data_IF_644867059165
#
_entry.id   IF_644867059165
#
_cell.length_a   1.000
_cell.length_b   1.000
_cell.length_c   1.000
_cell.angle_alpha   90.00
_cell.angle_beta   90.00
_cell.angle_gamma   90.00
#
_symmetry.space_group_name_H-M   'P 1'
#
loop_
_entity.id
_entity.type
_entity.pdbx_description
1 polymer ?
#
# COMPACT_ATOMS: atom_id res chain seq x y z
N UNK A 1 10.99 -8.93 23.09
CA UNK A 1 9.87 -10.09 24.16
C UNK A 1 10.24 -11.55 23.05
N UNK A 2 10.78 -12.46 23.92
CA UNK A 2 11.20 -13.54 23.38
C UNK A 2 9.78 -14.53 23.23
N UNK A 3 9.54 -14.62 21.87
CA UNK A 3 8.31 -16.05 22.01
C UNK A 3 8.62 -17.44 21.59
N UNK A 4 8.48 -18.68 22.48
CA UNK A 4 8.87 -19.58 22.38
C UNK A 4 7.99 -20.72 21.32
N UNK A 5 8.30 -20.90 20.56
CA UNK A 5 7.29 -22.00 20.01
C UNK A 5 8.03 -23.44 19.85
N UNK A 6 7.30 -24.29 20.66
CA UNK A 6 7.48 -25.65 20.61
C UNK A 6 6.89 -26.44 19.34
N UNK A 7 7.68 -27.32 18.72
CA UNK A 7 7.05 -28.07 17.33
C UNK A 7 7.32 -29.50 18.00
N UNK A 8 6.21 -30.14 17.78
CA UNK A 8 6.36 -31.52 17.82
C UNK A 8 6.56 -32.05 16.35
N UNK A 9 7.77 -32.70 16.03
CA UNK A 9 7.39 -33.62 14.84
C UNK A 9 6.49 -34.72 14.96
N UNK A 10 6.00 -35.31 14.14
CA UNK A 10 5.36 -36.07 13.63
C UNK A 10 5.73 -37.04 13.26
N UNK A 11 5.77 -38.34 14.01
CA UNK A 11 6.64 -39.44 13.61
C UNK A 11 5.87 -40.42 12.21
N UNK A 12 6.94 -40.78 11.13
CA UNK A 12 6.85 -41.94 10.42
C UNK A 12 7.59 -42.90 10.82
N UNK A 13 6.51 -43.90 10.94
CA UNK A 13 6.50 -45.46 10.93
C UNK A 13 7.76 -45.60 12.14
N UNK A 14 7.16 -46.17 13.37
CA UNK A 14 7.75 -46.89 13.75
C UNK A 14 9.22 -47.20 14.57
N UNK A 15 9.40 -45.84 14.97
CA UNK A 15 11.20 -45.84 15.77
C UNK A 15 10.14 -45.39 17.95
N UNK A 16 10.88 -46.03 18.49
CA UNK A 16 10.77 -45.34 19.80
C UNK A 16 11.43 -44.40 20.01
N UNK A 17 10.88 -43.26 20.73
CA UNK A 17 10.74 -42.10 20.82
C UNK A 17 11.84 -41.99 22.21
N UNK A 18 13.10 -41.51 22.19
CA UNK A 18 14.01 -41.18 23.21
C UNK A 18 13.39 -39.98 23.64
N UNK A 19 13.48 -39.75 24.88
CA UNK A 19 12.69 -38.36 25.32
C UNK A 19 14.19 -37.46 26.48
N UNK A 20 15.04 -37.59 25.60
CA UNK A 20 16.28 -36.47 26.29
C UNK A 20 16.81 -35.64 25.24
N UNK A 21 15.73 -34.92 24.28
CA UNK A 21 16.04 -33.88 23.00
C UNK A 21 15.17 -32.99 23.58
N UNK A 22 15.02 -31.89 24.82
CA UNK A 22 14.33 -31.12 24.92
C UNK A 22 15.64 -30.10 24.63
N UNK A 23 15.56 -29.39 23.05
CA UNK A 23 16.74 -28.70 22.57
C UNK A 23 15.15 -27.18 22.65
N UNK A 24 15.44 -25.99 23.16
CA UNK A 24 14.93 -24.85 23.49
C UNK A 24 15.34 -24.20 21.97
N UNK A 25 15.20 -24.45 20.94
CA UNK A 25 15.35 -23.60 19.69
C UNK A 25 14.70 -21.94 19.96
N UNK A 26 15.60 -21.39 20.07
CA UNK A 26 15.51 -19.92 20.30
C UNK A 26 15.09 -19.41 18.67
N UNK A 27 14.69 -19.23 18.36
CA UNK A 27 14.35 -18.52 16.42
C UNK A 27 14.66 -17.13 16.82
N UNK A 28 15.61 -16.42 16.37
CA UNK A 28 15.25 -14.90 15.95
C UNK A 28 14.26 -14.80 14.69
N UNK A 29 13.68 -14.72 15.34
CA UNK A 29 12.32 -14.12 14.76
C UNK A 29 12.41 -12.16 13.32
N UNK A 30 13.86 -12.18 13.73
CA UNK A 30 14.54 -11.24 12.12
C UNK A 30 14.63 -11.85 11.24
N UNK A 31 14.78 -13.41 11.27
CA UNK A 31 14.94 -14.09 9.91
C UNK A 31 13.70 -14.67 9.39
N UNK A 32 12.97 -15.43 10.07
CA UNK A 32 10.95 -15.41 9.45
C UNK A 32 10.78 -14.49 8.26
N UNK A 33 11.20 -13.60 8.06
CA UNK A 33 10.69 -12.11 7.05
C UNK A 33 11.10 -12.53 5.94
N UNK A 34 10.31 -13.24 5.02
CA UNK A 34 10.52 -13.26 3.42
C UNK A 34 11.13 -12.01 2.75
N UNK A 35 12.59 -12.29 1.96
CA UNK A 35 12.87 -11.38 1.64
C UNK A 35 12.56 -9.90 0.87
N UNK A 36 11.48 -10.45 0.17
CA UNK A 36 10.76 -9.54 -0.62
C UNK A 36 9.73 -9.01 0.24
N UNK A 37 9.29 -9.33 1.55
CA UNK A 37 8.88 -8.22 2.32
C UNK A 37 9.79 -7.33 3.23
N UNK A 38 10.87 -7.46 3.37
CA UNK A 38 11.67 -6.20 4.22
C UNK A 38 12.27 -5.17 2.99
N UNK A 39 11.65 -5.33 2.05
CA UNK A 39 12.18 -4.06 0.81
C UNK A 39 10.56 -2.98 0.68
N UNK A 40 9.62 -3.42 1.53
CA UNK A 40 8.01 -3.15 1.48
C UNK A 40 8.22 -2.37 2.71
N UNK A 41 8.83 -2.27 3.78
CA UNK A 41 8.32 -2.09 5.19
C UNK A 41 9.72 -1.69 6.24
N UNK A 42 11.04 -1.71 5.66
CA UNK A 42 12.16 -1.32 5.85
C UNK A 42 12.00 -0.03 6.00
N UNK A 43 11.32 1.12 6.81
CA UNK A 43 11.53 2.38 6.98
C UNK A 43 12.03 1.80 8.13
N UNK A 44 13.34 2.55 8.41
CA UNK A 44 14.48 2.11 9.68
C UNK A 44 13.13 3.71 10.25
N UNK A 45 12.63 3.02 11.68
CA UNK A 45 11.68 3.78 12.28
C UNK A 45 12.47 4.04 13.57
N UNK A 46 14.05 3.56 13.51
CA UNK A 46 14.48 3.49 15.24
C UNK A 46 14.95 4.70 15.39
N UNK A 47 15.01 5.76 14.51
CA UNK A 47 15.06 7.60 14.90
C UNK A 47 14.06 7.84 15.00
N UNK A 48 12.69 7.24 14.97
CA UNK A 48 11.84 7.93 15.18
C UNK A 48 11.19 8.26 16.57
N UNK A 49 11.42 9.15 17.45
CA UNK A 49 11.08 9.86 18.92
C UNK A 49 9.56 9.90 19.00
N UNK A 50 9.52 9.26 19.29
CA UNK A 50 7.98 8.79 19.91
C UNK A 50 7.20 9.49 21.08
N UNK A 51 8.82 10.25 21.76
CA UNK A 51 8.39 10.29 23.29
C UNK A 51 8.16 12.24 23.39
N UNK A 52 8.20 12.97 22.74
CA UNK A 52 7.90 14.13 21.92
C UNK A 52 6.40 14.50 22.60
N UNK A 53 6.04 15.22 23.33
CA UNK A 53 4.64 15.52 23.70
C UNK A 53 4.20 16.27 22.38
N UNK A 54 3.06 15.77 21.60
CA UNK A 54 2.08 16.18 20.65
C UNK A 54 2.42 15.13 19.87
N UNK A 55 3.39 14.30 19.76
CA UNK A 55 3.66 12.99 18.44
C UNK A 55 2.60 11.87 19.73
N UNK A 56 1.75 11.38 19.28
CA UNK A 56 1.30 10.58 19.76
C UNK A 56 0.49 9.59 18.57
N UNK A 57 0.72 8.64 18.25
CA UNK A 57 0.32 7.35 17.43
C UNK A 57 -0.48 7.79 16.56
N UNK A 58 -1.62 8.54 17.14
CA UNK A 58 -3.48 8.72 16.76
C UNK A 58 -2.93 9.85 15.52
N UNK A 59 -1.77 10.92 16.22
CA UNK A 59 -1.52 12.16 15.43
C UNK A 59 -0.84 11.85 14.32
N UNK A 60 0.17 10.55 14.09
CA UNK A 60 0.91 10.30 12.99
C UNK A 60 0.74 10.17 11.67
N UNK A 61 -0.89 9.18 12.04
CA UNK A 61 -1.81 8.93 10.87
C UNK A 61 -2.32 10.04 9.98
N UNK A 62 -2.71 11.42 10.99
CA UNK A 62 -3.73 12.56 10.64
C UNK A 62 -2.52 13.52 10.16
N UNK A 63 -0.90 13.16 10.82
CA UNK A 63 0.00 14.46 10.06
C UNK A 63 0.66 14.14 8.55
N UNK A 64 0.15 13.22 7.75
CA UNK A 64 0.30 12.68 7.15
C UNK A 64 -0.56 13.49 5.83
N UNK A 65 -1.76 13.71 6.25
CA UNK A 65 -2.49 14.15 5.54
C UNK A 65 -3.18 16.07 5.55
N UNK A 66 -2.53 16.27 6.64
CA UNK A 66 -2.86 17.79 7.05
C UNK A 66 -2.00 18.60 6.37
N UNK A 67 -0.81 18.18 5.69
CA UNK A 67 0.10 19.32 5.14
C UNK A 67 0.08 19.39 3.56
N UNK A 68 -0.57 20.42 2.80
CA UNK A 68 -0.63 20.67 2.00
C UNK A 68 0.85 20.92 1.65
N UNK A 69 1.12 19.72 0.02
CA UNK A 69 2.47 19.72 0.14
C UNK A 69 2.68 20.78 -0.81
N UNK A 70 4.02 21.40 -0.93
CA UNK A 70 4.44 22.60 -1.72
C UNK A 70 3.94 22.11 -2.85
N UNK A 71 3.62 23.31 -3.58
CA UNK A 71 3.24 23.04 -5.09
C UNK A 71 4.45 23.30 -5.77
N UNK A 72 5.52 23.26 -5.25
CA UNK A 72 7.03 22.69 -5.79
C UNK A 72 7.79 21.72 -4.69
N UNK A 73 7.29 20.11 -5.54
CA UNK A 73 8.17 19.08 -4.62
C UNK A 73 9.56 19.32 -5.10
N UNK A 74 10.46 20.48 -5.30
CA UNK A 74 11.49 20.47 -5.58
C UNK A 74 12.30 19.62 -6.00
N UNK A 75 11.59 18.37 -6.69
CA UNK A 75 12.58 17.41 -7.68
C UNK A 75 13.70 18.37 -8.23
N UNK A 76 15.18 17.97 -7.80
CA UNK A 76 16.02 18.97 -8.82
C UNK A 76 16.10 18.23 -10.14
N UNK A 77 15.52 19.90 -11.04
CA UNK A 77 15.20 20.02 -12.43
C UNK A 77 16.50 19.02 -13.15
N UNK A 78 16.48 18.09 -13.63
CA UNK A 78 17.70 17.33 -13.73
C UNK A 78 18.37 18.28 -15.34
N UNK A 79 19.91 18.65 -14.81
CA UNK A 79 20.31 19.35 -15.75
C UNK A 79 20.78 18.83 -17.08
N UNK A 80 19.75 19.83 -17.80
CA UNK A 80 19.74 19.62 -19.28
C UNK A 80 20.96 19.93 -20.29
N UNK A 81 21.52 18.96 -20.83
CA UNK A 81 22.84 18.51 -21.29
C UNK A 81 21.87 18.29 -23.10
N UNK A 82 22.38 19.44 -23.81
CA UNK A 82 22.20 18.83 -25.54
C UNK A 82 22.79 18.04 -25.91
N UNK A 83 21.81 17.11 -26.44
CA UNK A 83 22.45 15.86 -27.17
C UNK A 83 22.21 14.94 -26.31
N UNK A 84 22.16 14.98 -25.26
CA UNK A 84 22.04 13.75 -23.96
C UNK A 84 20.53 13.71 -23.73
N UNK A 85 19.93 12.18 -23.38
CA UNK A 85 18.46 11.94 -23.37
C UNK A 85 18.90 11.85 -21.33
N UNK A 86 18.35 11.83 -20.39
CA UNK A 86 18.59 11.40 -19.43
C UNK A 86 18.73 10.24 -18.87
N UNK A 87 18.37 9.27 -19.41
CA UNK A 87 18.59 7.60 -19.53
C UNK A 87 19.76 7.65 -20.08
N UNK A 88 21.23 8.65 -20.94
CA UNK A 88 22.21 7.85 -21.44
C UNK A 88 23.00 8.56 -19.95
N UNK A 89 22.62 9.23 -18.69
CA UNK A 89 23.34 9.72 -17.69
C UNK A 89 23.11 8.67 -16.34
N UNK A 90 21.98 8.06 -15.96
CA UNK A 90 20.92 7.79 -15.29
C UNK A 90 20.50 6.61 -15.39
N UNK A 91 21.07 5.28 -14.17
CA UNK A 91 20.93 4.43 -14.65
C UNK A 91 19.55 4.19 -14.38
N UNK A 92 18.40 3.45 -15.47
CA UNK A 92 17.59 2.69 -15.40
C UNK A 92 16.89 1.87 -14.16
N UNK A 93 15.56 1.50 -13.38
CA UNK A 93 15.41 0.53 -12.82
C UNK A 93 15.42 -0.66 -14.07
N UNK A 94 16.18 -1.46 -13.52
CA UNK A 94 15.81 -3.21 -14.63
C UNK A 94 14.23 -3.46 -15.13
N UNK A 95 13.17 -3.20 -15.04
CA UNK A 95 11.74 -3.04 -15.41
C UNK A 95 11.21 -1.82 -16.61
N UNK A 96 12.75 -0.91 -16.84
CA UNK A 96 12.16 0.11 -17.78
C UNK A 96 13.28 0.34 -18.69
N UNK A 97 12.97 0.21 -20.10
CA UNK A 97 13.39 0.82 -21.20
C UNK A 97 14.08 1.93 -21.27
N UNK A 98 15.33 1.90 -22.29
CA UNK A 98 16.04 3.04 -22.58
C UNK A 98 15.20 4.20 -23.24
N UNK A 99 14.29 3.32 -24.12
CA UNK A 99 13.24 3.96 -24.91
C UNK A 99 11.49 4.62 -24.37
N UNK A 100 11.71 3.85 -22.74
CA UNK A 100 10.58 4.12 -22.15
C UNK A 100 11.14 5.53 -21.65
N UNK A 101 11.95 5.33 -21.31
CA UNK A 101 12.87 6.65 -20.32
C UNK A 101 12.94 8.11 -21.13
N UNK A 102 13.38 7.51 -22.84
CA UNK A 102 13.40 8.56 -23.88
C UNK A 102 12.23 9.19 -23.75
N UNK A 103 11.07 8.40 -23.92
CA UNK A 103 9.93 8.98 -24.27
C UNK A 103 8.96 9.91 -23.07
N UNK A 104 9.63 8.81 -21.67
CA UNK A 104 8.99 10.12 -20.60
C UNK A 104 10.00 11.18 -20.00
N UNK A 105 10.63 11.54 -21.17
CA UNK A 105 11.35 13.03 -20.86
C UNK A 105 10.78 13.54 -21.53
N UNK A 106 10.78 13.22 -23.13
CA UNK A 106 9.82 14.02 -23.82
C UNK A 106 8.87 14.26 -23.63
N UNK A 107 7.93 13.25 -23.00
CA UNK A 107 6.16 14.03 -22.79
C UNK A 107 6.32 15.23 -21.41
N UNK A 108 7.37 14.77 -19.89
CA UNK A 108 7.79 15.88 -19.22
C UNK A 108 8.15 17.20 -20.01
N UNK A 109 9.09 17.17 -20.94
CA UNK A 109 9.66 18.54 -21.70
C UNK A 109 8.23 19.05 -22.24
N UNK A 110 7.25 18.54 -22.69
CA UNK A 110 6.17 18.94 -23.58
C UNK A 110 4.96 19.45 -22.29
N UNK A 111 4.94 18.61 -21.22
CA UNK A 111 4.01 18.72 -19.89
C UNK A 111 4.30 20.56 -19.47
N UNK A 112 5.59 20.87 -19.19
CA UNK A 112 6.36 22.05 -19.05
C UNK A 112 5.91 23.17 -19.65
N UNK A 113 5.05 23.13 -21.12
CA UNK A 113 5.56 24.34 -22.14
C UNK A 113 3.91 24.98 -21.70
N UNK A 114 3.93 26.27 -21.17
CA UNK A 114 2.99 27.04 -20.48
C UNK A 114 1.86 26.85 -22.09
N UNK A 115 1.92 26.92 -22.98
CA UNK A 115 0.80 26.74 -23.79
C UNK A 115 0.49 25.08 -23.81
N UNK A 116 0.63 24.35 -23.75
CA UNK A 116 0.28 23.24 -23.87
C UNK A 116 -0.47 22.75 -22.45
N UNK A 117 -0.05 23.46 -21.22
CA UNK A 117 -0.20 23.25 -19.99
C UNK A 117 -2.30 23.80 -20.24
N UNK A 118 -2.66 24.55 -20.67
CA UNK A 118 -3.45 25.53 -20.83
C UNK A 118 -4.61 24.47 -21.81
N UNK A 119 -4.21 23.69 -22.39
CA UNK A 119 -5.12 22.96 -23.56
C UNK A 119 -5.13 21.11 -22.83
N UNK A 120 -4.65 20.72 -21.91
CA UNK A 120 -5.12 19.41 -21.15
C UNK A 120 -5.90 19.93 -20.26
N UNK A 121 -6.99 19.15 -19.96
CA UNK A 121 -8.28 19.56 -19.18
C UNK A 121 -7.40 18.79 -17.83
N UNK A 122 -7.08 17.59 -18.30
CA UNK A 122 -7.55 16.86 -17.00
C UNK A 122 -6.15 17.00 -15.95
N UNK A 123 -5.40 17.74 -16.08
CA UNK A 123 -3.94 18.46 -15.38
C UNK A 123 -3.51 17.03 -15.57
N UNK A 124 -2.61 16.05 -16.05
CA UNK A 124 -1.84 15.26 -16.18
C UNK A 124 -0.30 15.46 -15.95
N UNK A 125 0.18 14.33 -15.21
CA UNK A 125 1.72 14.72 -15.23
C UNK A 125 1.94 13.41 -15.25
N UNK A 126 3.62 13.14 -16.65
CA UNK A 126 4.50 11.80 -16.57
C UNK A 126 5.48 12.13 -15.22
N UNK A 127 6.24 10.81 -14.82
CA UNK A 127 6.83 10.88 -14.01
C UNK A 127 8.09 9.90 -14.50
N UNK A 128 9.30 10.56 -14.42
CA UNK A 128 10.24 9.56 -14.87
C UNK A 128 10.60 8.72 -14.52
N UNK A 129 11.33 7.57 -15.02
CA UNK A 129 11.63 7.05 -16.39
C UNK A 129 10.16 6.36 -16.87
N UNK A 130 9.26 6.65 -16.71
CA UNK A 130 8.22 6.18 -17.40
C UNK A 130 6.89 6.39 -18.05
N UNK A 131 6.83 6.32 -19.25
CA UNK A 131 6.43 7.08 -20.39
C UNK A 131 4.78 7.19 -19.83
N UNK A 132 3.86 6.71 -18.55
CA UNK A 132 2.74 6.73 -18.48
C UNK A 132 2.25 8.00 -17.60
N UNK A 133 0.96 8.59 -18.02
CA UNK A 133 0.77 9.71 -17.10
C UNK A 133 -0.53 9.56 -15.93
N UNK A 134 -0.20 10.22 -15.04
CA UNK A 134 -0.79 10.24 -14.13
C UNK A 134 -2.27 11.46 -14.15
N UNK A 135 -3.54 11.41 -13.84
CA UNK A 135 -4.23 12.54 -14.16
C UNK A 135 -5.15 12.53 -12.53
N UNK A 136 -5.80 13.85 -12.76
CA UNK A 136 -6.47 14.51 -12.28
C UNK A 136 -6.65 14.10 -10.92
N UNK A 137 -7.51 13.39 -9.98
CA UNK A 137 -8.00 12.99 -8.66
C UNK A 137 -6.56 12.34 -8.31
N UNK A 138 -6.31 11.04 -9.27
CA UNK A 138 -5.40 10.10 -9.18
C UNK A 138 -4.17 10.80 -8.80
N UNK A 139 -3.68 11.53 -9.89
CA UNK A 139 -2.47 12.10 -9.51
C UNK A 139 -2.23 13.27 -8.41
N UNK A 140 -3.68 13.72 -7.57
CA UNK A 140 -3.26 14.71 -6.80
C UNK A 140 -3.62 13.91 -5.29
N UNK A 141 -4.41 12.62 -5.31
CA UNK A 141 -3.72 11.38 -4.64
C UNK A 141 -2.35 11.11 -3.99
N UNK A 142 -1.58 10.69 -5.48
CA UNK A 142 -0.61 10.27 -5.95
C UNK A 142 0.30 11.11 -5.56
N UNK A 143 0.36 12.10 -5.33
CA UNK A 143 1.33 13.73 -4.92
C UNK A 143 1.10 13.65 -3.83
N UNK A 144 0.00 13.93 -2.97
CA UNK A 144 -0.60 13.44 -1.43
C UNK A 144 0.38 12.47 -1.07
N UNK A 145 0.66 11.46 -1.22
CA UNK A 145 1.20 10.56 0.02
C UNK A 145 2.76 10.73 0.17
N UNK A 146 2.78 11.86 -0.47
CA UNK A 146 4.39 11.61 -0.25
C UNK A 146 4.70 12.91 0.63
N UNK A 147 6.03 12.36 1.37
CA UNK A 147 5.93 13.31 2.99
C UNK A 147 6.93 14.54 2.59
N UNK A 148 6.92 15.89 1.97
CA UNK A 148 7.74 16.60 1.43
C UNK A 148 9.29 16.71 2.37
N UNK A 149 8.74 16.96 4.14
CA UNK A 149 9.55 17.00 4.80
C UNK A 149 10.75 16.07 5.08
N UNK A 150 10.08 14.91 4.95
CA UNK A 150 11.12 13.52 5.05
C UNK A 150 11.57 13.57 3.97
N UNK A 151 11.68 14.06 2.76
CA UNK A 151 12.35 14.19 1.57
C UNK A 151 11.84 12.77 0.12
N UNK A 152 10.57 12.84 0.83
CA UNK A 152 9.75 11.72 -0.30
C UNK A 152 9.43 12.58 -1.35
N UNK A 153 9.18 11.62 -2.06
CA UNK A 153 8.51 12.21 -3.67
C UNK A 153 7.30 11.38 -3.97
N UNK A 154 6.60 11.96 -4.92
CA UNK A 154 5.59 11.21 -5.28
C UNK A 154 5.90 9.18 -5.53
N UNK A 155 7.10 8.77 -5.98
CA UNK A 155 7.84 7.83 -6.26
C UNK A 155 7.51 6.95 -4.77
N UNK A 156 7.87 7.55 -3.59
CA UNK A 156 7.91 7.19 -2.44
C UNK A 156 7.34 5.95 -1.75
N UNK A 157 6.11 5.93 -1.93
CA UNK A 157 5.46 5.06 -1.84
C UNK A 157 4.74 3.91 -2.59
N UNK A 158 4.03 4.35 -3.94
CA UNK A 158 3.59 3.69 -4.56
C UNK A 158 4.64 3.07 -5.90
N UNK A 159 5.66 3.80 -5.76
CA UNK A 159 6.84 3.93 -7.16
C UNK A 159 6.44 4.17 -8.51
N UNK A 160 6.19 3.85 -9.13
CA UNK A 160 6.46 4.26 -10.45
C UNK A 160 5.08 3.98 -11.04
N UNK A 161 4.14 5.02 -11.71
CA UNK A 161 3.17 4.10 -12.96
C UNK A 161 3.53 3.05 -13.42
N UNK A 162 2.72 2.18 -13.61
CA UNK A 162 2.89 0.93 -14.85
C UNK A 162 1.64 1.57 -15.83
N UNK A 163 0.50 1.95 -15.25
CA UNK A 163 0.04 2.27 -16.42
C UNK A 163 -0.57 3.53 -16.70
N UNK A 164 -1.13 4.21 -17.78
CA UNK A 164 -1.58 5.20 -17.57
C UNK A 164 -3.36 5.44 -16.72
N UNK A 165 -4.15 5.99 -16.96
CA UNK A 165 -5.60 6.46 -16.02
C UNK A 165 -6.40 5.00 -17.10
N UNK A 166 -6.62 3.94 -16.26
CA UNK A 166 -7.77 3.14 -16.56
C UNK A 166 -8.93 2.88 -15.79
N UNK A 167 -10.35 3.03 -17.40
CA UNK A 167 -11.60 2.83 -16.67
C UNK A 167 -11.83 1.49 -16.16
N UNK A 168 -12.24 1.07 -14.93
CA UNK A 168 -13.04 -0.08 -14.22
C UNK A 168 -14.07 -0.30 -14.94
N UNK A 169 -14.40 -1.84 -14.89
CA UNK A 169 -15.94 -2.49 -15.28
C UNK A 169 -16.92 -2.12 -15.14
N UNK A 170 -16.92 -0.92 -14.05
CA UNK A 170 -18.04 -0.08 -14.03
C UNK A 170 -18.54 1.06 -14.82
N UNK A 171 -17.47 1.50 -15.44
CA UNK A 171 -17.62 2.16 -17.01
C UNK A 171 -17.64 3.79 -16.13
N UNK A 172 -17.21 3.95 -15.05
CA UNK A 172 -17.17 4.96 -13.71
C UNK A 172 -16.00 5.54 -13.38
N UNK A 173 -15.87 4.27 -12.56
CA UNK A 173 -14.82 4.24 -11.86
C UNK A 173 -13.03 4.10 -12.99
N UNK A 174 -12.17 5.09 -11.98
CA UNK A 174 -11.12 4.93 -13.25
C UNK A 174 -9.87 4.69 -11.70
N UNK A 175 -9.05 3.78 -12.46
CA UNK A 175 -7.82 3.59 -11.45
C UNK A 175 -6.64 3.87 -12.91
N UNK A 176 -5.08 3.82 -11.74
CA UNK A 176 -3.69 3.58 -12.39
C UNK A 176 -3.10 2.35 -11.30
N UNK A 177 -2.29 2.10 -11.38
CA UNK A 177 -1.59 0.52 -11.33
C UNK A 177 0.16 1.47 -11.10
N UNK A 178 0.42 0.96 -10.09
CA UNK A 178 1.84 1.09 -9.48
C UNK A 178 2.76 0.33 -9.04
N UNK A 179 3.91 0.44 -8.88
CA UNK A 179 4.46 -0.67 -8.38
C UNK A 179 4.49 -1.30 -7.48
N UNK A 180 3.95 -0.60 -6.48
CA UNK A 180 3.67 -1.14 -4.99
C UNK A 180 2.08 -1.09 -4.76
N UNK A 181 1.51 -0.65 -5.75
CA UNK A 181 -0.22 -0.76 -5.32
C UNK A 181 -0.88 -0.02 -6.70
N UNK A 182 -2.01 0.38 -6.19
CA UNK A 182 -3.10 1.09 -7.30
C UNK A 182 -3.66 2.28 -6.24
N UNK A 183 -4.25 3.63 -7.56
CA UNK A 183 -5.14 4.33 -6.75
C UNK A 183 -6.01 4.01 -7.58
N UNK A 184 -7.35 3.68 -6.78
CA UNK A 184 -8.60 3.77 -7.27
C UNK A 184 -9.51 4.79 -6.59
N UNK A 185 -10.25 5.49 -8.15
CA UNK A 185 -10.50 6.73 -7.65
C UNK A 185 -12.41 6.15 -8.41
N UNK A 186 -12.98 6.91 -7.58
CA UNK A 186 -14.80 6.76 -8.11
C UNK A 186 -15.55 8.10 -7.56
N UNK A 187 -16.59 8.52 -7.91
CA UNK A 187 -17.28 9.96 -7.72
C UNK A 187 -17.50 9.74 -6.57
N UNK A 188 -18.06 8.55 -5.96
CA UNK A 188 -19.37 8.08 -4.68
C UNK A 188 -18.17 8.66 -3.50
N UNK A 189 -16.63 8.10 -3.68
CA UNK A 189 -15.75 7.44 -2.80
C UNK A 189 -14.58 8.35 -2.70
N UNK A 190 -14.30 9.03 -3.83
CA UNK A 190 -12.88 9.78 -3.84
C UNK A 190 -11.85 8.96 -4.50
N UNK A 191 -10.60 9.63 -4.23
CA UNK A 191 -9.56 8.87 -4.65
C UNK A 191 -8.35 8.24 -3.75
N UNK A 192 -8.44 7.02 -3.74
CA UNK A 192 -7.70 6.14 -2.12
C UNK A 192 -6.24 5.19 -2.86
N UNK A 193 -5.52 5.02 -2.33
CA UNK A 193 -4.88 4.22 -2.29
C UNK A 193 -5.14 2.52 -1.66
N UNK A 194 -4.29 1.97 -2.59
CA UNK A 194 -4.27 0.36 -2.34
C UNK A 194 -2.98 -0.24 -2.53
N UNK A 195 -2.23 -0.69 -1.38
CA UNK A 195 -0.87 -1.24 -1.57
C UNK A 195 -1.08 -2.98 -1.79
N UNK A 196 0.01 -3.00 -2.75
CA UNK A 196 0.05 -4.98 -3.38
C UNK A 196 -0.39 -6.10 -2.59
N UNK A 197 -0.22 -5.77 -0.92
CA UNK A 197 -0.96 -7.05 0.02
C UNK A 197 -2.43 -6.36 0.37
N UNK A 198 -2.59 -5.50 0.62
CA UNK A 198 -4.10 -5.25 0.69
C UNK A 198 -5.16 -5.32 -0.57
N UNK A 199 -4.27 -5.01 -1.64
CA UNK A 199 -4.90 -5.44 -3.42
C UNK A 199 -5.02 -7.13 -3.38
N UNK A 200 -4.08 -8.10 -3.24
CA UNK A 200 -4.51 -9.58 -2.77
C UNK A 200 -5.54 -9.94 -2.58
N UNK A 201 -6.12 -9.57 -0.95
CA UNK A 201 -7.00 -9.50 -0.42
C UNK A 201 -8.26 -9.17 -0.80
N UNK A 202 -8.24 -7.77 -1.49
CA UNK A 202 -9.17 -7.16 -2.41
C UNK A 202 -9.32 -8.18 -3.50
N UNK A 203 -8.78 -8.46 -4.22
CA UNK A 203 -8.93 -8.89 -5.92
C UNK A 203 -9.50 -10.65 -5.48
N UNK A 204 -9.01 -11.15 -4.70
CA UNK A 204 -10.03 -12.33 -4.03
C UNK A 204 -11.25 -12.63 -3.63
N UNK A 205 -11.49 -10.91 -3.23
CA UNK A 205 -13.20 -10.77 -2.86
C UNK A 205 -14.13 -10.03 -4.22
N UNK A 206 -13.21 -10.16 -5.48
CA UNK A 206 -13.97 -9.58 -6.17
C UNK A 206 -13.56 -8.14 -6.77
N UNK A 207 -12.36 -7.53 -6.71
CA UNK A 207 -11.91 -6.07 -6.17
C UNK A 207 -13.61 -4.78 -6.34
N UNK A 208 -13.60 -3.81 -6.65
CA UNK A 208 -14.57 -3.14 -6.75
C UNK A 208 -15.92 -3.45 -7.31
N UNK A 209 -16.23 -4.26 -7.68
CA UNK A 209 -17.06 -5.05 -7.96
C UNK A 209 -17.59 -6.05 -6.79
N UNK A 210 -17.01 -6.47 -6.16
CA UNK A 210 -16.95 -7.73 -5.25
C UNK A 210 -17.62 -7.39 -3.75
N UNK A 211 -17.37 -8.03 -2.50
CA UNK A 211 -18.23 -7.62 -1.74
C UNK A 211 -17.68 -6.49 -0.79
N UNK A 212 -16.51 -6.41 -0.97
CA UNK A 212 -15.80 -5.08 -0.17
C UNK A 212 -16.47 -3.60 -1.28
N UNK A 213 -16.50 -3.56 -2.58
CA UNK A 213 -16.85 -2.36 -3.24
C UNK A 213 -15.48 -1.31 -3.20
N UNK A 214 -15.58 -0.26 -3.64
CA UNK A 214 -14.44 0.70 -3.49
C UNK A 214 -14.04 1.06 -2.57
N UNK A 215 -13.25 1.74 -2.30
CA UNK A 215 -11.62 1.53 -0.66
C UNK A 215 -12.39 3.31 -0.84
N UNK A 216 -12.30 3.58 0.46
CA UNK A 216 -13.64 5.03 1.10
C UNK A 216 -12.49 5.17 2.62
N UNK A 217 -10.68 4.82 2.13
CA UNK A 217 -9.54 5.77 2.76
C UNK A 217 -8.58 4.84 2.56
N UNK A 218 -7.58 5.25 2.84
CA UNK A 218 -5.94 4.76 2.67
C UNK A 218 -6.19 4.00 3.61
N UNK A 219 -4.97 3.20 3.73
CA UNK A 219 -4.35 2.26 4.59
C UNK A 219 -4.04 2.79 5.58
N UNK A 220 -4.34 2.68 6.93
CA UNK A 220 -4.31 3.66 8.27
C UNK A 220 -3.71 2.72 9.90
N UNK A 221 -3.17 2.82 10.49
CA UNK A 221 -2.70 2.41 11.64
C UNK A 221 -4.27 2.45 12.33
N UNK A 222 -4.29 0.53 13.04
CA UNK A 222 -4.94 0.97 13.83
C UNK A 222 -4.57 1.43 15.32
N UNK A 223 -5.89 1.08 15.96
CA UNK A 223 -5.75 2.17 17.22
C UNK A 223 -5.10 1.76 18.49
N UNK A 224 -4.71 0.21 18.53
CA UNK A 224 -3.72 -0.06 19.22
C UNK A 224 -2.13 0.28 19.00
N UNK A 225 -2.14 0.85 17.75
CA UNK A 225 -0.83 0.92 17.07
C UNK A 225 0.24 -0.78 16.97
N UNK A 226 -0.48 -1.45 16.59
CA UNK A 226 0.19 -2.88 16.13
C UNK A 226 -0.33 -2.93 14.67
N UNK A 227 -1.57 -3.09 14.09
CA UNK A 227 -1.87 -3.44 13.10
C UNK A 227 -1.87 -2.33 12.19
N UNK A 228 -2.54 -2.50 10.67
CA UNK A 228 -3.05 -1.66 9.82
C UNK A 228 -4.26 -1.72 9.55
N UNK A 229 -5.82 -0.67 8.89
CA UNK A 229 -6.69 -1.16 8.46
C UNK A 229 -7.22 -0.36 6.85
N UNK A 230 -7.29 -0.62 6.07
CA UNK A 230 -8.31 -0.30 5.15
C UNK A 230 -9.87 -0.12 5.11
N UNK A 231 -10.49 0.80 4.62
CA UNK A 231 -11.92 0.63 4.69
C UNK A 231 -12.02 1.02 3.37
N UNK A 232 -13.74 0.21 2.86
CA UNK A 232 -14.06 -0.07 2.04
C UNK A 232 -15.73 0.58 2.07
N UNK A 233 -16.49 0.44 0.61
CA UNK A 233 -17.63 0.66 0.73
C UNK A 233 -18.71 -0.41 2.18
N UNK A 234 -18.46 -1.71 1.79
CA UNK A 234 -19.02 -2.15 2.43
C UNK A 234 -18.11 -3.64 3.70
N UNK A 235 -17.11 -3.05 3.90
CA UNK A 235 -16.08 -4.24 4.81
C UNK A 235 -14.80 -3.22 5.28
N UNK A 236 -14.03 -4.16 5.60
CA UNK A 236 -12.73 -3.01 5.61
C UNK A 236 -11.22 -4.89 5.56
N UNK A 237 -10.63 -4.47 5.23
CA UNK A 237 -9.29 -4.73 5.32
C UNK A 237 -8.22 -4.67 6.67
N UNK A 238 -7.97 -5.81 6.94
CA UNK A 238 -6.94 -5.44 8.14
C UNK A 238 -5.59 -6.31 8.20
N UNK A 239 -4.43 -5.55 8.28
CA UNK A 239 -3.34 -5.95 8.30
C UNK A 239 -2.56 -6.29 9.49
N UNK A 240 -2.46 -7.57 9.94
CA UNK A 240 -1.87 -7.65 11.66
C UNK A 240 -0.48 -9.06 11.43
N UNK A 241 -0.54 -9.86 12.32
CA UNK A 241 0.84 -10.56 12.59
C UNK A 241 0.09 -11.57 12.39
N UNK A 242 -1.29 -11.67 12.42
CA UNK A 242 -2.42 -13.06 12.37
C UNK A 242 -2.44 -13.25 10.51
N UNK A 243 -2.32 -12.19 9.75
CA UNK A 243 -1.90 -11.90 8.08
C UNK A 243 -2.79 -10.48 7.70
N UNK A 244 -3.61 -10.59 6.58
CA UNK A 244 -3.63 -9.52 5.68
C UNK A 244 -5.51 -10.36 5.91
N UNK A 245 -6.35 -10.16 6.09
CA UNK A 245 -7.73 -10.33 5.87
C UNK A 245 -8.87 -9.25 6.18
N UNK A 246 -9.94 -9.91 5.09
CA UNK A 246 -11.07 -9.25 5.07
C UNK A 246 -12.08 -9.38 5.65
N UNK A 247 -12.91 -8.47 6.50
CA UNK A 247 -13.83 -8.58 7.47
C UNK A 247 -15.49 -7.61 6.77
N UNK A 248 -16.81 -8.22 6.81
CA UNK A 248 -17.55 -7.04 6.44
C UNK A 248 -18.97 -7.38 6.87
N UNK A 249 -20.10 -6.99 6.55
CA UNK A 249 -21.67 -7.20 6.91
C UNK A 249 -21.30 -6.94 8.35
N UNK A 250 -22.47 -7.80 9.15
CA UNK A 250 -23.00 -8.26 10.24
C UNK A 250 -21.53 -8.48 11.41
N UNK A 251 -20.88 -9.62 10.50
CA UNK A 251 -19.73 -9.76 11.83
C UNK A 251 -18.74 -8.76 11.84
N UNK A 252 -18.54 -7.81 10.71
CA UNK A 252 -17.89 -6.45 11.20
C UNK A 252 -18.46 -5.76 11.91
N UNK A 253 -19.68 -5.14 11.85
CA UNK A 253 -20.28 -4.64 12.82
C UNK A 253 -20.40 -5.35 14.14
N UNK A 254 -20.73 -6.20 14.01
CA UNK A 254 -20.26 -6.79 15.98
C UNK A 254 -19.61 -6.91 16.42
N UNK A 255 -18.34 -7.17 15.48
CA UNK A 255 -16.75 -6.74 16.05
C UNK A 255 -16.50 -5.85 16.39
N UNK A 256 -17.11 -4.27 15.97
CA UNK A 256 -17.20 -3.19 15.97
C UNK A 256 -17.55 -3.20 17.69
N UNK A 257 -18.67 -3.55 17.77
CA UNK A 257 -19.14 -3.28 18.74
C UNK A 257 -18.85 -3.96 20.02
N UNK A 258 -17.97 -5.42 19.96
CA UNK A 258 -16.93 -5.44 20.84
C UNK A 258 -16.05 -4.74 20.91
N UNK A 259 -15.25 -3.87 20.53
CA UNK A 259 -14.30 -3.45 20.36
C UNK A 259 -12.90 -3.11 19.48
N UNK A 260 -13.42 -4.01 18.40
CA UNK A 260 -12.14 -3.95 17.55
C UNK A 260 -10.93 -4.95 18.02
N UNK A 261 -10.04 -4.62 17.46
CA UNK A 261 -8.82 -5.05 17.51
C UNK A 261 -8.02 -5.01 19.02
N UNK A 262 -8.85 -3.99 19.71
CA UNK A 262 -8.10 -3.67 21.08
C UNK A 262 -9.99 -4.65 21.67
N UNK A 263 -10.78 -5.33 21.38
CA UNK A 263 -11.92 -5.86 22.58
C UNK A 263 -11.69 -7.41 22.41
N UNK A 264 -11.74 -8.36 22.85
CA UNK A 264 -11.71 -9.77 23.49
C UNK A 264 -11.46 -10.41 22.37
N UNK A 265 -11.91 -10.03 21.13
CA UNK A 265 -11.77 -11.22 19.91
C UNK A 265 -10.63 -10.79 19.03
N UNK A 266 -9.65 -9.41 20.09
CA UNK A 266 -8.50 -9.30 19.18
C UNK A 266 -8.64 -9.30 17.38
N UNK A 267 -7.64 -9.14 16.80
CA UNK A 267 -7.69 -9.51 15.33
C UNK A 267 -8.52 -10.02 14.51
N UNK A 268 -9.30 -10.20 13.45
CA UNK A 268 -9.63 -11.22 12.29
C UNK A 268 -8.41 -12.54 11.73
N UNK A 269 -8.41 -13.63 12.07
CA UNK A 269 -7.56 -14.26 11.47
C UNK A 269 -7.60 -15.00 10.33
N UNK A 270 -9.16 -15.01 9.78
CA UNK A 270 -9.43 -15.33 8.41
C UNK A 270 -10.30 -14.24 7.56
N UNK A 271 -10.59 -14.69 6.45
CA UNK A 271 -11.77 -13.83 5.77
C UNK A 271 -13.05 -14.63 6.35
N UNK A 272 -13.95 -14.00 5.88
CA UNK A 272 -15.26 -14.29 6.16
C UNK A 272 -15.50 -15.82 5.38
N UNK A 273 -15.53 -16.65 5.93
CA UNK A 273 -16.21 -17.64 5.30
C UNK A 273 -17.61 -18.48 5.24
N UNK A 274 -18.24 -18.94 4.18
CA UNK A 274 -19.47 -19.54 4.43
C UNK A 274 -19.62 -21.03 5.37
N UNK A 275 -20.66 -20.74 6.00
CA UNK A 275 -20.85 -22.26 6.87
C UNK A 275 -21.11 -23.59 6.08
N UNK A 276 -20.80 -24.64 6.73
CA UNK A 276 -20.95 -25.73 5.44
C UNK A 276 -22.20 -25.97 5.42
N UNK A 277 -23.13 -25.17 6.04
CA UNK A 277 -24.82 -25.45 5.68
C UNK A 277 -25.45 -24.79 4.81
N UNK A 278 -24.61 -23.52 4.27
CA UNK A 278 -24.85 -22.97 3.31
C UNK A 278 -25.51 -21.34 3.59
N UNK A 279 -25.83 -21.54 4.97
CA UNK A 279 -27.01 -20.49 5.79
C UNK A 279 -25.99 -19.47 5.91
N UNK A 280 -25.42 -19.83 7.15
CA UNK A 280 -24.07 -18.43 7.91
C UNK A 280 -22.86 -18.46 7.38
N UNK A 281 -22.14 -17.32 7.73
CA UNK A 281 -21.12 -17.13 7.61
C UNK A 281 -20.13 -17.07 8.77
N UNK A 282 -19.04 -17.27 9.04
CA UNK A 282 -18.23 -16.86 10.13
C UNK A 282 -16.96 -16.00 9.97
#
# INVERSE_FOLDING_TARGET
MLATVCFNPIPAHGQEIDQSANETVTADISQLRHPAERDIYDVDTSDWDFSEPGMNKNNIDNHYYEHALPTDLGEPQPEIIDGQMRSDRIALPGTVTKHEADQAEVMEAKEQQPQLRAMTADNCRTYWPRPHQVCGAIKAKYESLAVAWAGQTPLSFLGLPKSGELTNPDGVGKRTEFDNGFIYWHPDTGAWSVTTHNSIVWARNGWEQGRLGYPTSDEIGTGDGVGRKQMFQRGRIYTSLSGVVSIEGKILEKWIETGEEKGPLGYPATDEEGTPDGVGRF
#
